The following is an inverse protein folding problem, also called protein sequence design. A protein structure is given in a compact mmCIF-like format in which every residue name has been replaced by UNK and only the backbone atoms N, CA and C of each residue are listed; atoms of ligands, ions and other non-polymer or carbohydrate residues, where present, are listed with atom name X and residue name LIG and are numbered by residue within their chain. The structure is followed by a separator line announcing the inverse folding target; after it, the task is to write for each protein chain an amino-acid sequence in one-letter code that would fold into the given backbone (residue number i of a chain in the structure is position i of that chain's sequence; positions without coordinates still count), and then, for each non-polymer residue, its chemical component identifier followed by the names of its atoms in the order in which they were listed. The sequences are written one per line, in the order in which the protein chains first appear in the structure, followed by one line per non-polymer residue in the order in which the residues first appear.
data_IF_303486957680
#
_entry.id   IF_303486957680
#
_cell.length_a   1.000
_cell.length_b   1.000
_cell.length_c   1.000
_cell.angle_alpha   90.00
_cell.angle_beta   90.00
_cell.angle_gamma   90.00
#
_symmetry.space_group_name_H-M   'P 1'
#
loop_
_entity.id
_entity.type
_entity.pdbx_description
1 polymer ?
#
# COMPACT_ATOMS: atom_id res chain seq x y z
N UNK A 1 1.66 9.70 -16.68
CA UNK A 1 1.61 8.52 -15.32
C UNK A 1 0.07 7.64 -15.12
N UNK A 2 0.38 6.38 -15.40
CA UNK A 2 -0.82 5.93 -15.73
C UNK A 2 -0.99 4.63 -15.08
N UNK A 3 -1.15 4.54 -13.63
CA UNK A 3 -1.04 3.62 -12.04
C UNK A 3 -2.52 3.40 -11.93
N UNK A 4 -3.08 2.28 -12.22
CA UNK A 4 -3.82 1.56 -11.71
C UNK A 4 -5.01 2.34 -11.24
N UNK A 5 -4.36 2.38 -10.25
CA UNK A 5 -5.36 2.82 -8.55
C UNK A 5 -5.48 4.39 -8.85
N UNK A 6 -4.63 4.77 -9.53
CA UNK A 6 -4.60 6.62 -9.66
C UNK A 6 -5.90 6.58 -10.65
N UNK A 7 -5.93 6.26 -11.83
CA UNK A 7 -6.88 5.93 -12.68
C UNK A 7 -8.42 6.14 -12.01
N UNK A 8 -8.37 4.42 -11.54
CA UNK A 8 -9.36 4.22 -10.74
C UNK A 8 -10.19 4.98 -10.04
N UNK A 9 -8.94 5.33 -9.36
CA UNK A 9 -9.41 6.87 -8.15
C UNK A 9 -9.78 8.22 -8.91
N UNK A 10 -9.37 8.80 -9.91
CA UNK A 10 -9.85 9.28 -10.50
C UNK A 10 -11.38 9.34 -10.79
N UNK A 11 -11.56 8.30 -11.66
CA UNK A 11 -12.87 7.82 -12.11
C UNK A 11 -14.02 7.82 -11.42
N UNK A 12 -13.57 7.10 -10.40
CA UNK A 12 -14.82 6.90 -9.26
C UNK A 12 -14.90 7.98 -8.03
N UNK A 13 -14.09 8.92 -8.13
CA UNK A 13 -14.42 9.70 -6.92
C UNK A 13 -14.00 11.27 -6.90
N UNK A 14 -13.33 11.37 -8.32
CA UNK A 14 -13.63 12.95 -8.81
C UNK A 14 -14.13 13.03 -10.00
N UNK A 15 -14.34 14.11 -10.33
CA UNK A 15 -15.04 14.99 -11.36
C UNK A 15 -13.96 15.25 -12.23
N UNK A 16 -13.21 14.50 -12.97
CA UNK A 16 -12.23 14.71 -13.80
C UNK A 16 -12.05 15.61 -14.89
N UNK A 17 -11.41 16.87 -14.79
CA UNK A 17 -11.57 18.23 -15.60
C UNK A 17 -10.22 18.50 -16.52
N UNK A 18 -10.22 18.41 -17.54
CA UNK A 18 -9.02 18.85 -18.15
C UNK A 18 -8.71 19.88 -18.97
N UNK A 19 -7.95 21.69 -18.24
CA UNK A 19 -7.92 22.24 -19.00
C UNK A 19 -6.75 22.43 -19.60
N UNK A 20 -6.76 22.97 -20.83
CA UNK A 20 -5.27 22.61 -21.90
C UNK A 20 -4.91 24.25 -22.07
N UNK A 21 -3.16 24.31 -21.36
CA UNK A 21 -2.72 25.37 -21.23
C UNK A 21 -2.40 25.79 -22.93
N UNK A 22 -1.95 26.88 -23.37
CA UNK A 22 -1.98 27.34 -24.78
C UNK A 22 -2.93 27.27 -25.65
N UNK A 23 -4.36 27.41 -25.09
CA UNK A 23 -5.28 27.08 -25.99
C UNK A 23 -6.55 27.95 -25.95
N UNK A 24 -7.24 28.36 -26.87
CA UNK A 24 -7.82 29.54 -27.03
C UNK A 24 -9.03 29.38 -25.99
N UNK A 25 -10.66 29.99 -26.48
CA UNK A 25 -11.70 29.97 -26.03
C UNK A 25 -11.72 29.87 -24.47
N UNK A 26 -12.74 28.27 -24.29
CA UNK A 26 -13.01 28.30 -22.86
C UNK A 26 -12.13 28.18 -21.78
N UNK A 27 -11.45 27.37 -22.09
CA UNK A 27 -9.62 27.08 -21.16
C UNK A 27 -9.04 28.55 -20.88
N UNK A 28 -9.07 29.20 -22.02
CA UNK A 28 -8.09 30.01 -21.84
C UNK A 28 -8.88 30.99 -21.04
N UNK A 29 -10.24 31.43 -20.83
CA UNK A 29 -11.17 31.65 -19.48
C UNK A 29 -10.64 30.95 -18.12
N UNK A 30 -10.66 29.76 -18.23
CA UNK A 30 -10.81 28.88 -17.27
C UNK A 30 -9.25 29.65 -16.62
N UNK A 31 -8.34 29.56 -17.32
CA UNK A 31 -6.96 29.42 -16.55
C UNK A 31 -6.95 31.07 -16.25
N UNK A 32 -7.37 31.96 -16.79
CA UNK A 32 -7.35 33.67 -16.26
C UNK A 32 -8.20 33.37 -14.55
N UNK A 33 -9.26 32.69 -14.79
CA UNK A 33 -10.30 32.57 -13.28
C UNK A 33 -9.36 31.82 -12.48
N UNK A 34 -8.97 31.05 -12.60
CA UNK A 34 -8.17 30.59 -11.94
C UNK A 34 -6.38 30.67 -11.53
N UNK A 35 -6.13 32.03 -12.31
CA UNK A 35 -5.22 32.99 -11.94
C UNK A 35 -3.65 32.01 -12.37
N UNK A 36 -4.22 31.43 -13.97
CA UNK A 36 -3.13 29.81 -14.26
C UNK A 36 -2.24 30.68 -15.32
N UNK A 37 -0.84 30.36 -15.63
CA UNK A 37 -0.40 30.70 -16.87
C UNK A 37 -0.58 29.88 -18.06
N UNK A 38 -0.73 30.59 -19.33
CA UNK A 38 -1.04 29.77 -20.05
C UNK A 38 0.18 28.75 -20.69
N UNK A 39 1.54 28.91 -20.36
CA UNK A 39 2.71 28.07 -20.42
C UNK A 39 3.16 28.12 -19.54
N UNK A 40 3.10 27.01 -18.88
CA UNK A 40 3.82 26.00 -17.75
C UNK A 40 3.13 24.38 -17.88
N UNK A 41 3.79 23.65 -16.96
CA UNK A 41 3.67 21.95 -16.72
C UNK A 41 2.47 22.29 -16.23
N UNK A 42 2.32 20.97 -16.38
CA UNK A 42 0.85 20.15 -15.79
C UNK A 42 0.75 20.59 -13.97
N UNK A 43 -0.19 21.27 -13.96
CA UNK A 43 -0.60 21.32 -12.26
C UNK A 43 -1.78 21.01 -12.43
N UNK A 44 -1.87 20.26 -10.83
CA UNK A 44 -3.38 19.40 -10.53
C UNK A 44 -3.63 20.02 -9.08
N UNK A 45 -4.99 20.44 -9.34
CA UNK A 45 -6.23 21.29 -8.60
C UNK A 45 -6.82 20.26 -8.12
N UNK A 46 -7.83 20.53 -7.04
CA UNK A 46 -8.73 19.84 -6.60
C UNK A 46 -9.75 21.05 -5.31
N UNK A 47 -10.62 20.89 -6.67
CA UNK A 47 -11.76 22.32 -6.00
C UNK A 47 -13.07 21.57 -5.76
N UNK A 48 -14.17 22.06 -5.21
CA UNK A 48 -15.59 21.96 -4.51
C UNK A 48 -15.95 22.14 -5.67
N UNK A 49 -17.43 22.50 -5.30
CA UNK A 49 -18.29 22.72 -6.15
C UNK A 49 -18.71 24.20 -6.06
N UNK A 50 -17.86 25.17 -5.50
CA UNK A 50 -18.20 26.20 -5.87
C UNK A 50 -16.92 27.12 -6.56
N UNK A 51 -16.26 25.49 -6.95
CA UNK A 51 -14.66 25.94 -7.74
C UNK A 51 -13.61 26.98 -6.82
N UNK A 52 -13.82 26.72 -5.74
CA UNK A 52 -12.67 26.91 -4.52
C UNK A 52 -11.61 25.72 -4.24
N UNK A 53 -10.36 25.73 -4.12
CA UNK A 53 -9.09 25.00 -3.93
C UNK A 53 -9.62 23.85 -2.16
N UNK A 54 -10.08 23.04 -2.59
CA UNK A 54 -10.11 22.46 -1.27
C UNK A 54 -8.56 22.20 -0.53
N UNK A 55 -7.55 21.90 -1.19
CA UNK A 55 -5.98 22.21 -0.72
C UNK A 55 -5.27 23.25 -1.34
N UNK A 56 -4.27 23.92 -1.03
CA UNK A 56 -3.69 25.03 -1.57
C UNK A 56 -3.10 24.39 -2.98
N UNK A 57 -3.08 25.18 -3.91
CA UNK A 57 -2.27 25.52 -5.31
C UNK A 57 -1.11 24.47 -4.86
N UNK A 58 -0.17 23.74 -5.54
CA UNK A 58 1.17 22.82 -5.35
C UNK A 58 1.76 22.60 -6.79
N UNK A 59 2.75 23.52 -7.19
CA UNK A 59 3.42 23.33 -8.64
C UNK A 59 3.90 22.15 -8.71
N UNK A 60 4.35 21.50 -9.49
CA UNK A 60 5.34 20.01 -9.84
C UNK A 60 5.39 18.93 -9.28
N UNK A 61 3.68 18.66 -9.13
CA UNK A 61 2.94 17.03 -8.69
C UNK A 61 3.05 16.18 -9.93
N UNK A 62 4.49 15.65 -10.03
CA UNK A 62 4.40 15.06 -11.48
C UNK A 62 5.50 13.44 -11.07
N UNK A 63 5.40 12.98 -9.56
CA UNK A 63 5.50 11.77 -9.38
C UNK A 63 4.44 11.11 -8.59
N UNK A 64 4.80 10.07 -8.67
CA UNK A 64 3.33 8.78 -8.05
C UNK A 64 2.70 9.54 -6.43
N UNK A 65 3.77 9.45 -5.58
CA UNK A 65 3.17 9.80 -4.46
C UNK A 65 2.73 11.03 -4.07
N UNK A 66 3.63 12.26 -4.64
CA UNK A 66 3.04 13.31 -4.46
C UNK A 66 1.45 13.55 -4.85
N UNK A 67 1.32 12.95 -5.83
CA UNK A 67 -0.02 12.61 -6.19
C UNK A 67 -0.89 12.26 -5.70
N UNK A 68 -0.35 10.58 -5.20
CA UNK A 68 -1.26 9.91 -4.43
C UNK A 68 -1.70 10.85 -3.11
N UNK A 69 -0.52 11.12 -2.30
CA UNK A 69 -0.59 12.34 -0.68
C UNK A 69 -1.73 13.54 -0.93
N UNK A 70 -2.07 13.81 -2.21
CA UNK A 70 -2.70 15.36 -2.21
C UNK A 70 -4.31 14.67 -3.05
N UNK A 71 -4.33 13.71 -3.43
CA UNK A 71 -5.60 13.03 -3.56
C UNK A 71 -6.31 12.80 -2.32
N UNK A 72 -5.02 12.13 -1.35
CA UNK A 72 -5.84 11.42 0.21
C UNK A 72 -6.33 12.96 1.04
N UNK A 73 -5.54 13.69 1.01
CA UNK A 73 -5.36 15.40 1.47
C UNK A 73 -6.60 15.69 1.04
N UNK A 74 -6.86 15.70 -0.03
CA UNK A 74 -8.80 16.19 -0.75
C UNK A 74 -9.61 15.51 -0.27
N UNK A 75 -9.62 14.29 -0.33
CA UNK A 75 -10.96 13.68 0.21
C UNK A 75 -11.01 13.98 1.46
N UNK A 76 -9.80 13.78 2.62
CA UNK A 76 -9.76 14.23 4.00
C UNK A 76 -10.67 15.34 4.31
N UNK A 77 -10.38 16.33 3.65
CA UNK A 77 -10.61 18.06 3.85
C UNK A 77 -11.93 18.61 3.23
N UNK A 78 -12.46 17.17 2.01
CA UNK A 78 -13.92 17.12 1.61
C UNK A 78 -14.70 15.92 2.74
N UNK A 79 -14.56 15.83 3.63
CA UNK A 79 -15.09 14.55 4.82
C UNK A 79 -15.62 13.36 3.45
N UNK A 80 -14.96 13.34 2.33
CA UNK A 80 -14.96 12.14 1.78
C UNK A 80 -13.83 10.48 2.18
N UNK A 81 -14.53 9.32 2.57
CA UNK A 81 -14.16 8.17 2.15
C UNK A 81 -13.15 8.13 1.43
N UNK A 82 -11.72 7.84 2.21
CA UNK A 82 -10.56 7.24 0.94
C UNK A 82 -11.01 5.91 1.02
N UNK A 83 -10.73 5.82 -0.93
CA UNK A 83 -10.62 4.02 -0.96
C UNK A 83 -9.69 3.07 -1.09
N UNK A 84 -10.13 2.43 -0.09
CA UNK A 84 -8.88 1.43 0.61
C UNK A 84 -7.65 1.13 -0.59
N UNK A 85 -7.29 0.61 -2.26
CA UNK A 85 -6.33 0.90 -2.78
C UNK A 85 -5.98 2.04 -2.30
N UNK A 86 -6.49 3.21 -2.76
CA UNK A 86 -5.80 4.64 -3.16
C UNK A 86 -4.49 4.82 -1.51
N UNK A 87 -5.59 4.58 -0.22
CA UNK A 87 -4.98 4.28 0.97
C UNK A 87 -3.79 3.65 1.27
N UNK A 88 -4.08 1.79 0.71
CA UNK A 88 -2.82 1.25 0.68
C UNK A 88 -1.59 1.35 -0.43
N UNK A 89 -2.16 2.25 -1.75
CA UNK A 89 -0.71 2.89 -2.46
C UNK A 89 0.09 3.92 -1.74
N UNK A 90 -0.78 4.96 -0.78
CA UNK A 90 -0.39 6.23 -0.03
C UNK A 90 0.73 5.15 0.92
N UNK A 91 0.22 4.50 2.04
CA UNK A 91 1.11 3.80 2.72
C UNK A 91 2.22 2.66 2.17
N UNK A 92 2.59 2.21 1.08
CA UNK A 92 3.47 1.10 0.03
C UNK A 92 4.22 2.48 -0.29
N UNK A 93 4.07 3.82 -1.16
CA UNK A 93 5.04 4.91 -1.06
C UNK A 93 5.50 5.53 -0.14
N UNK A 94 5.19 5.35 1.06
CA UNK A 94 5.34 6.15 2.66
C UNK A 94 6.80 5.50 3.28
N UNK A 95 7.65 5.22 1.92
CA UNK A 95 8.79 4.82 2.35
C UNK A 95 9.28 4.63 4.12
N UNK A 96 9.82 5.93 4.16
CA UNK A 96 10.14 6.69 5.15
C UNK A 96 9.83 5.99 6.42
N UNK A 97 8.80 5.75 7.06
CA UNK A 97 7.75 4.98 8.06
C UNK A 97 8.04 3.63 7.73
N UNK A 98 8.96 2.89 7.17
CA UNK A 98 8.51 1.87 7.02
C UNK A 98 10.08 1.00 7.63
N UNK A 99 9.10 -0.02 8.30
CA UNK A 99 10.45 -0.93 8.96
C UNK A 99 10.48 -2.62 8.41
N UNK A 100 11.22 -3.45 8.87
CA UNK A 100 10.70 -5.00 8.43
C UNK A 100 11.54 -5.25 9.78
N UNK A 101 10.82 -6.59 10.03
CA UNK A 101 11.13 -7.70 10.66
C UNK A 101 10.90 -9.29 10.05
N UNK A 102 11.63 -9.93 10.18
CA UNK A 102 11.30 -11.53 9.34
C UNK A 102 10.63 -12.55 10.62
N UNK A 103 10.19 -13.32 10.22
CA UNK A 103 9.62 -14.09 11.50
C UNK A 103 9.56 -15.50 10.78
N UNK A 104 10.27 -16.64 11.11
CA UNK A 104 10.56 -18.02 11.15
C UNK A 104 9.19 -18.49 11.57
N UNK A 105 8.64 -19.74 10.78
CA UNK A 105 7.68 -20.35 11.50
C UNK A 105 7.62 -21.90 10.28
N UNK A 106 6.52 -22.88 10.63
CA UNK A 106 6.55 -24.13 9.29
C UNK A 106 6.39 -23.58 8.37
N UNK A 107 5.37 -22.77 8.27
CA UNK A 107 5.44 -23.11 6.39
C UNK A 107 5.21 -20.90 6.55
N UNK A 108 5.94 -20.79 5.69
CA UNK A 108 5.86 -19.34 4.84
C UNK A 108 4.67 -19.22 4.65
N UNK A 109 4.02 -19.46 3.70
CA UNK A 109 2.58 -19.61 3.16
C UNK A 109 1.50 -19.12 4.40
N UNK A 110 1.12 -19.71 5.26
CA UNK A 110 0.74 -19.42 6.67
C UNK A 110 1.22 -18.17 6.79
N UNK A 111 2.44 -17.63 7.34
CA UNK A 111 2.69 -16.78 7.56
C UNK A 111 2.39 -15.34 6.96
N UNK A 112 2.65 -15.44 5.49
CA UNK A 112 2.34 -14.76 4.27
C UNK A 112 0.51 -14.54 4.16
N UNK A 113 0.22 -15.02 4.68
CA UNK A 113 -1.55 -15.04 4.91
C UNK A 113 -1.84 -14.09 6.13
N UNK A 114 -1.01 -15.28 7.31
CA UNK A 114 -2.04 -14.78 8.89
C UNK A 114 -0.85 -13.18 8.70
N UNK A 115 0.31 -12.76 8.83
CA UNK A 115 1.15 -11.75 8.71
C UNK A 115 0.24 -10.84 8.43
N UNK A 116 -0.02 -10.99 6.78
CA UNK A 116 -0.33 -10.33 5.43
C UNK A 116 -1.97 -9.16 5.92
N UNK A 117 -2.56 -10.48 7.03
CA UNK A 117 -4.09 -9.72 7.24
C UNK A 117 -3.86 -8.84 8.63
N UNK A 118 -2.59 -8.14 9.51
CA UNK A 118 -2.70 -7.52 10.33
C UNK A 118 -2.45 -6.00 9.90
N UNK A 119 -3.14 -5.28 11.00
CA UNK A 119 -3.49 -3.46 10.15
C UNK A 119 -2.17 -3.03 10.56
N UNK A 120 -1.59 -2.34 9.70
CA UNK A 120 -0.55 -1.93 9.54
C UNK A 120 1.06 -2.53 8.83
N UNK A 121 0.60 -3.96 8.69
CA UNK A 121 1.61 -4.58 7.83
C UNK A 121 1.19 -4.26 6.22
N UNK A 122 2.42 -3.42 5.49
CA UNK A 122 2.24 -3.18 4.25
C UNK A 122 2.26 -4.63 3.25
N UNK A 123 3.69 -4.89 2.99
CA UNK A 123 3.81 -6.26 2.53
C UNK A 123 4.67 -7.37 3.37
N UNK A 124 4.43 -8.36 2.91
CA UNK A 124 4.86 -10.12 3.61
C UNK A 124 5.81 -10.73 1.95
N UNK A 125 6.69 -11.17 2.32
CA UNK A 125 7.32 -11.96 1.32
C UNK A 125 8.10 -13.11 2.18
N UNK A 126 7.91 -14.27 0.98
CA UNK A 126 8.37 -15.92 1.81
C UNK A 126 9.99 -15.45 1.39
N UNK A 127 10.33 -16.20 2.53
CA UNK A 127 11.69 -16.48 2.24
C UNK A 127 12.73 -16.99 2.98
N UNK A 128 14.41 -17.51 3.22
CA UNK A 128 14.68 -18.34 4.09
C UNK A 128 15.82 -17.53 5.01
N UNK A 129 16.33 -17.80 6.09
CA UNK A 129 16.77 -17.67 6.89
C UNK A 129 17.77 -18.52 7.58
N UNK A 130 18.85 -19.14 7.65
CA UNK A 130 19.79 -20.42 7.84
C UNK A 130 18.93 -21.34 7.96
N UNK A 131 18.01 -21.61 6.61
CA UNK A 131 17.24 -22.78 6.81
C UNK A 131 16.48 -23.18 6.84
N UNK A 132 15.55 -21.89 7.57
CA UNK A 132 14.26 -21.72 8.08
C UNK A 132 13.14 -20.80 7.37
N UNK A 133 12.59 -21.36 6.93
CA UNK A 133 11.18 -20.80 6.60
C UNK A 133 11.09 -19.37 6.99
N UNK A 134 10.72 -18.09 6.37
CA UNK A 134 10.45 -16.85 7.22
C UNK A 134 9.52 -15.92 6.22
N UNK A 135 8.81 -15.38 6.63
CA UNK A 135 7.78 -14.14 6.63
C UNK A 135 8.88 -12.96 6.66
N UNK A 136 9.65 -12.52 5.53
CA UNK A 136 9.84 -10.74 5.54
C UNK A 136 8.83 -10.23 5.89
N UNK A 137 8.59 -8.74 6.94
CA UNK A 137 6.98 -8.61 7.01
C UNK A 137 7.83 -6.47 6.62
N UNK A 138 7.36 -5.99 5.97
CA UNK A 138 7.45 -4.65 6.08
C UNK A 138 6.22 -4.33 6.51
N UNK A 139 6.38 -3.11 7.44
CA UNK A 139 5.27 -2.45 8.23
C UNK A 139 5.30 -0.77 8.50
N UNK A 140 4.29 -0.18 8.43
CA UNK A 140 4.10 1.12 8.95
C UNK A 140 4.77 1.82 10.03
N UNK A 141 5.90 2.31 10.96
CA UNK A 141 5.69 2.09 12.09
C UNK A 141 4.98 3.08 13.28
N UNK A 142 3.99 4.01 11.99
CA UNK A 142 3.60 4.90 12.45
C UNK A 142 1.62 4.19 13.03
N UNK A 143 1.30 3.05 12.18
CA UNK A 143 0.38 2.29 12.48
C UNK A 143 0.71 1.07 13.32
N UNK A 144 1.64 0.27 13.31
CA UNK A 144 2.34 -0.84 13.67
C UNK A 144 3.54 -0.48 14.94
N UNK A 145 3.98 -1.03 15.98
CA UNK A 145 5.07 -0.89 17.05
C UNK A 145 5.65 -2.26 16.66
N UNK A 146 6.74 -1.58 16.42
CA UNK A 146 7.30 -3.39 16.85
C UNK A 146 6.76 -4.23 18.14
N UNK A 147 6.77 -3.94 18.64
CA UNK A 147 6.50 -4.56 19.93
C UNK A 147 5.18 -5.26 19.92
N UNK A 148 4.08 -4.60 19.21
CA UNK A 148 2.64 -4.88 19.13
C UNK A 148 2.65 -6.17 17.69
N UNK A 149 3.49 -5.74 16.86
CA UNK A 149 3.86 -6.91 15.72
C UNK A 149 4.47 -7.98 16.11
N UNK A 150 5.69 -8.01 16.87
CA UNK A 150 6.02 -9.21 17.92
C UNK A 150 5.03 -9.66 18.69
N UNK A 151 3.92 -9.37 19.20
CA UNK A 151 3.39 -10.18 19.99
C UNK A 151 1.98 -10.36 18.88
N UNK A 152 1.73 -10.03 18.57
CA UNK A 152 1.10 -10.36 17.02
C UNK A 152 0.79 -11.75 16.26
N UNK A 153 2.08 -11.40 15.87
CA UNK A 153 2.77 -12.78 15.49
C UNK A 153 3.14 -13.59 16.36
N UNK A 154 3.29 -14.13 17.47
CA UNK A 154 3.33 -14.86 18.41
C UNK A 154 2.04 -15.13 18.43
N UNK A 155 0.91 -15.02 18.85
CA UNK A 155 -0.48 -14.82 19.19
C UNK A 155 -0.88 -15.62 18.21
N UNK A 156 -0.80 -15.60 16.94
CA UNK A 156 -1.15 -16.49 15.73
C UNK A 156 -0.09 -17.50 15.35
N UNK A 157 0.79 -17.72 15.88
CA UNK A 157 1.81 -18.98 16.03
C UNK A 157 3.24 -19.11 14.46
N UNK A 158 3.29 -17.08 14.24
CA UNK A 158 4.23 -17.20 13.33
C UNK A 158 5.29 -16.28 13.69
N UNK A 159 5.63 -16.81 14.76
CA UNK A 159 6.77 -16.08 15.38
C UNK A 159 7.80 -17.43 16.12
N UNK A 160 7.65 -18.81 15.85
CA UNK A 160 8.88 -19.50 16.29
C UNK A 160 10.26 -19.24 16.68
N UNK A 161 11.09 -17.91 15.97
CA UNK A 161 12.26 -17.16 15.67
C UNK A 161 11.65 -15.85 14.88
N UNK A 162 12.80 -15.14 15.67
CA UNK A 162 12.46 -13.46 15.18
C UNK A 162 13.80 -12.80 14.63
N UNK A 163 13.77 -11.85 13.73
CA UNK A 163 14.63 -11.66 12.96
C UNK A 163 14.30 -9.87 12.59
N UNK A 164 15.10 -9.23 13.38
CA UNK A 164 15.31 -7.86 13.15
C UNK A 164 16.73 -7.38 13.35
N UNK A 165 16.10 -5.99 12.78
CA UNK A 165 17.71 -4.87 12.09
C UNK A 165 18.31 -5.17 14.04
N UNK A 166 19.63 -4.54 14.02
CA UNK A 166 21.18 -5.04 14.88
C UNK A 166 20.66 -4.25 16.08
N UNK A 167 20.02 -3.08 16.08
CA UNK A 167 19.86 -1.86 16.46
C UNK A 167 18.39 -2.33 17.49
N UNK A 168 17.53 -3.14 16.85
CA UNK A 168 15.99 -3.65 17.84
C UNK A 168 16.27 -4.74 18.66
N UNK A 169 17.64 -5.72 18.49
CA UNK A 169 17.59 -7.11 19.02
C UNK A 169 17.45 -6.84 20.44
N UNK A 170 17.92 -5.73 20.87
CA UNK A 170 17.64 -5.90 22.55
C UNK A 170 16.33 -5.59 23.08
N UNK A 171 15.67 -4.71 22.69
CA UNK A 171 14.46 -4.49 22.40
C UNK A 171 13.28 -5.24 22.61
N UNK A 172 13.81 -6.41 21.47
CA UNK A 172 13.22 -7.56 20.97
C UNK A 172 13.25 -8.34 22.49
N UNK A 173 14.19 -8.66 22.39
CA UNK A 173 14.86 -9.96 23.32
C UNK A 173 13.94 -9.43 24.82
N UNK A 174 13.80 -8.32 25.16
CA UNK A 174 13.31 -7.98 26.62
C UNK A 174 11.91 -8.22 26.46
N UNK A 175 10.84 -8.42 25.12
CA UNK A 175 9.60 -8.51 25.22
C UNK A 175 9.06 -9.97 24.56
N UNK A 176 9.80 -10.47 24.36
CA UNK A 176 9.01 -12.02 23.68
C UNK A 176 10.70 -13.34 24.79
N UNK A 177 10.17 -14.20 25.07
CA UNK A 177 10.62 -15.47 25.15
C UNK A 177 11.64 -15.95 23.93
N UNK A 178 10.96 -15.91 22.96
CA UNK A 178 11.42 -16.38 21.03
C UNK A 178 12.39 -15.66 21.13
N UNK A 179 13.24 -17.01 20.40
CA UNK A 179 14.80 -16.82 20.10
C UNK A 179 14.35 -15.54 18.98
N UNK A 180 15.83 -14.53 19.33
CA UNK A 180 16.18 -13.07 18.69
C UNK A 180 17.29 -13.23 17.76
N UNK A 181 17.47 -13.33 16.86
CA UNK A 181 18.13 -12.77 15.55
C UNK A 181 18.42 -11.94 14.92
N UNK A 182 19.70 -11.22 14.31
CA UNK A 182 19.68 -9.98 13.16
C UNK A 182 18.89 -10.42 12.22
N UNK A 183 18.42 -9.72 11.82
CA UNK A 183 17.98 -9.58 10.15
C UNK A 183 19.23 -8.86 9.19
N UNK A 184 19.77 -9.94 8.45
CA UNK A 184 20.65 -9.36 7.59
C UNK A 184 20.93 -9.59 6.46
N UNK A 185 21.94 -9.58 5.44
CA UNK A 185 22.24 -10.43 4.60
C UNK A 185 22.25 -11.96 3.99
N UNK A 186 22.23 -12.65 5.21
CA UNK A 186 21.47 -14.32 4.98
C UNK A 186 19.95 -14.34 4.53
N UNK A 187 19.51 -13.22 4.89
CA UNK A 187 17.95 -13.69 4.01
C UNK A 187 18.04 -13.64 2.73
N UNK A 188 17.17 -14.95 2.29
CA UNK A 188 17.71 -15.11 0.77
C UNK A 188 15.47 -15.47 0.59
N UNK A 189 15.56 -14.80 -0.64
CA UNK A 189 14.10 -14.42 -0.84
C UNK A 189 13.83 -15.92 -1.97
N UNK A 190 12.61 -16.58 -1.22
CA UNK A 190 11.65 -17.63 -1.77
C UNK A 190 11.48 -17.78 -3.16
N UNK A 191 11.23 -18.65 -4.24
CA UNK A 191 10.86 -18.91 -5.63
C UNK A 191 9.58 -18.13 -5.71
N UNK A 192 9.30 -17.29 -6.89
CA UNK A 192 8.42 -16.65 -7.23
C UNK A 192 7.15 -17.21 -7.21
N UNK A 193 6.89 -18.51 -7.22
CA UNK A 193 5.37 -20.26 -7.33
C UNK A 193 5.69 -19.94 -5.70
N UNK A 194 6.45 -19.47 -5.10
CA UNK A 194 5.95 -20.05 -3.35
C UNK A 194 5.13 -18.35 -2.69
N UNK A 195 5.50 -17.03 -3.32
CA UNK A 195 5.05 -16.23 -2.92
C UNK A 195 3.20 -16.19 -2.93
N UNK A 196 2.65 -15.67 -2.26
CA UNK A 196 1.57 -15.05 -2.08
C UNK A 196 0.64 -16.75 -2.60
N UNK A 197 0.80 -17.59 -2.17
CA UNK A 197 0.42 -18.81 -2.18
C UNK A 197 -1.30 -18.73 -2.17
N UNK A 198 -2.03 -18.38 -1.75
CA UNK A 198 -3.46 -18.09 -1.52
C UNK A 198 -4.04 -17.75 -2.99
N UNK A 199 -3.03 -16.35 -3.57
CA UNK A 199 -4.36 -16.28 -4.93
C UNK A 199 -3.66 -17.13 -5.55
N UNK A 200 -2.90 -18.80 -5.58
CA UNK A 200 -2.95 -19.79 -6.81
C UNK A 200 -4.20 -20.31 -6.93
N UNK A 201 -4.47 -20.39 -8.02
CA UNK A 201 -6.13 -20.65 -8.21
C UNK A 201 -6.89 -20.35 -8.12
N UNK A 202 -6.70 -19.07 -8.12
CA UNK A 202 -7.87 -17.98 -7.86
C UNK A 202 -8.01 -17.16 -9.26
N UNK A 203 -9.15 -16.51 -9.48
CA UNK A 203 -9.56 -15.55 -10.30
C UNK A 203 -8.66 -14.22 -9.82
N UNK A 204 -7.85 -14.30 -8.45
CA UNK A 204 -7.01 -12.46 -8.12
C UNK A 204 -5.68 -12.96 -8.73
N UNK A 205 -5.25 -14.32 -9.45
CA UNK A 205 -4.57 -14.73 -9.68
C UNK A 205 -3.65 -14.21 -10.85
N UNK A 206 -4.48 -13.42 -12.01
CA UNK A 206 -4.36 -12.80 -13.19
C UNK A 206 -4.31 -11.87 -12.80
N UNK A 207 -4.94 -10.38 -11.73
CA UNK A 207 -4.90 -9.42 -11.73
C UNK A 207 -3.46 -9.12 -11.55
N UNK A 208 -2.67 -7.85 -11.83
CA UNK A 208 -1.82 -6.89 -11.74
C UNK A 208 -2.10 -6.21 -10.35
N UNK A 209 -1.56 -6.51 -9.53
CA UNK A 209 -1.03 -5.85 -7.92
C UNK A 209 -0.25 -5.60 -7.63
N UNK A 210 -0.40 -4.16 -6.90
CA UNK A 210 0.96 -3.83 -6.33
C UNK A 210 1.43 -4.79 -5.44
N UNK A 211 2.59 -4.75 -4.67
CA UNK A 211 3.33 -5.78 -3.69
C UNK A 211 1.94 -5.40 -2.21
N UNK A 212 1.75 -4.30 -1.99
CA UNK A 212 0.57 -4.00 -0.91
C UNK A 212 -0.98 -4.92 -1.50
N UNK A 213 -1.30 -4.71 -2.33
CA UNK A 213 -2.49 -5.21 -2.56
C UNK A 213 -2.29 -6.61 -2.38
N UNK A 214 -1.47 -7.34 -3.22
CA UNK A 214 -1.03 -8.57 -3.27
C UNK A 214 -0.76 -9.36 -1.81
N UNK A 215 -0.44 -8.56 -1.13
CA UNK A 215 -0.37 -9.02 0.60
C UNK A 215 -1.50 -8.85 1.27
N UNK A 216 -2.09 -7.76 0.68
CA UNK A 216 -3.88 -8.04 1.50
C UNK A 216 -4.92 -9.03 1.00
N UNK A 217 -4.76 -8.79 -0.61
CA UNK A 217 -5.65 -10.45 -1.19
C UNK A 217 -5.27 -11.74 -0.91
N UNK A 218 -3.98 -12.09 -0.93
CA UNK A 218 -3.70 -13.03 -0.49
C UNK A 218 -3.69 -13.31 0.83
N UNK A 219 -3.77 -12.41 1.91
CA UNK A 219 -4.12 -12.45 3.41
C UNK A 219 -6.02 -13.29 3.74
N UNK A 220 -6.84 -12.71 2.21
CA UNK A 220 -8.00 -12.96 2.51
C UNK A 220 -8.71 -13.60 1.14
N UNK A 221 -8.11 -13.82 0.26
CA UNK A 221 -9.02 -14.39 -1.12
C UNK A 221 -9.40 -15.94 -0.85
N UNK A 222 -9.12 -16.76 0.21
CA UNK A 222 -9.82 -18.01 0.40
C UNK A 222 -10.37 -17.97 1.92
N UNK A 223 -10.44 -17.28 2.40
CA UNK A 223 -10.74 -17.04 3.84
C UNK A 223 -12.11 -15.79 3.96
N UNK A 224 -12.09 -14.75 3.38
CA UNK A 224 -13.08 -13.18 3.54
C UNK A 224 -12.81 -12.61 1.92
N UNK A 225 -13.59 -13.01 0.75
CA UNK A 225 -13.65 -12.83 -0.47
C UNK A 225 -13.72 -11.24 -0.45
N UNK A 226 -15.29 -10.97 -0.06
CA UNK A 226 -15.64 -9.56 0.73
C UNK A 226 -14.37 -8.59 1.06
N UNK A 227 -13.83 -9.11 1.95
CA UNK A 227 -12.53 -8.30 2.33
C UNK A 227 -11.43 -8.23 1.16
N UNK A 228 -11.42 -9.44 0.60
CA UNK A 228 -10.23 -9.33 -0.87
C UNK A 228 -10.27 -8.31 -1.33
N UNK A 229 -11.78 -8.17 -1.46
CA UNK A 229 -12.08 -7.26 -2.90
C UNK A 229 -12.20 -5.98 -2.59
N UNK A 230 -12.15 -5.35 -1.51
CA UNK A 230 -11.92 -4.20 -0.81
C UNK A 230 -11.41 -3.41 -1.30
N UNK A 231 -9.60 -4.55 -1.06
CA UNK A 231 -7.93 -3.99 -1.83
C UNK A 231 -7.98 -3.35 -2.93
N UNK A 232 -8.82 -3.97 -3.77
CA UNK A 232 -8.87 -3.84 -5.54
C UNK A 232 -9.53 -3.02 -6.02
N UNK A 233 -9.35 -2.28 -7.19
CA UNK A 233 -9.61 -1.16 -7.78
C UNK A 233 -11.11 -1.55 -8.48
N UNK A 234 -11.73 -0.54 -8.79
CA UNK A 234 -13.23 -0.88 -9.32
C UNK A 234 -12.80 -1.85 -10.80
N UNK A 235 -12.39 -1.79 -11.76
CA UNK A 235 -11.76 -1.99 -12.98
C UNK A 235 -11.18 -3.92 -12.48
N UNK A 236 -10.65 -3.96 -11.10
CA UNK A 236 -9.72 -5.26 -10.74
C UNK A 236 -11.19 -5.82 -10.33
N UNK A 237 -12.26 -5.30 -9.21
CA UNK A 237 -13.02 -6.25 -8.99
C UNK A 237 -14.05 -6.92 -10.12
N UNK A 238 -14.60 -5.83 -10.93
CA UNK A 238 -15.14 -6.59 -12.57
C UNK A 238 -14.02 -7.34 -13.09
N UNK A 239 -13.28 -7.56 -13.04
CA UNK A 239 -12.25 -9.05 -13.68
C UNK A 239 -12.72 -9.57 -12.68
N UNK A 240 -12.72 -9.68 -11.89
CA UNK A 240 -13.13 -11.32 -10.84
C UNK A 240 -14.16 -11.64 -10.54
N UNK A 241 -15.09 -10.90 -10.90
CA UNK A 241 -16.62 -10.97 -10.51
C UNK A 241 -17.33 -11.41 -11.48
N UNK A 242 -16.91 -11.62 -12.61
CA UNK A 242 -17.28 -11.93 -13.90
C UNK A 242 -16.71 -13.68 -13.91
#
# INVERSE_FOLDING_TARGET
MAHPIIVDSIENTFVPLLIKNNSGGKDKEMLRKFNEPAWNYQVIRFFDASGKDIIPRKDKIWDLKSLTDRMVLALQKSGQKIPAPLELLRIELSTQNQAKAAFAMHCFWTGERKLGALPGVITTEAGWIDGLEVTLVTYDQTQLKLQDLVRKASAIECANKIFVPRERLDLVRKITAKPVATLGKQYRKAKGSDQKRQLAGTRFTKLELTPAQATKVNAFARTDKTKALTYLTASQRAEVTR
#
